data_IF_291151977740
#
_entry.id   IF_291151977740
#
_cell.length_a   1.000
_cell.length_b   1.000
_cell.length_c   1.000
_cell.angle_alpha   90.00
_cell.angle_beta   90.00
_cell.angle_gamma   90.00
#
_symmetry.space_group_name_H-M   'P 1'
#
loop_
_entity.id
_entity.type
_entity.pdbx_description
1 polymer ?
#
# COMPACT_ATOMS: atom_id res chain seq x y z
N UNK A 1 1.85 -1.73 6.47
CA UNK A 1 2.20 -3.09 6.01
C UNK A 1 1.55 -4.31 5.75
N UNK A 2 1.95 -5.13 4.59
CA UNK A 2 0.93 -5.98 3.97
C UNK A 2 0.61 -7.28 4.63
N UNK A 3 -0.48 -7.43 5.09
CA UNK A 3 -0.86 -8.61 6.19
C UNK A 3 -1.10 -9.99 5.60
N UNK A 4 -1.50 -10.01 4.01
CA UNK A 4 -2.16 -10.92 3.16
C UNK A 4 -2.15 -10.13 1.73
N UNK A 5 -2.17 -10.67 0.37
CA UNK A 5 -2.26 -10.14 -0.47
C UNK A 5 -2.54 -11.63 -1.22
N UNK A 6 -3.68 -11.49 -2.23
CA UNK A 6 -3.89 -12.93 -2.86
C UNK A 6 -3.51 -12.64 -4.46
N UNK A 7 -3.97 -13.66 -5.06
CA UNK A 7 -3.03 -14.13 -6.37
C UNK A 7 -3.21 -12.85 -7.80
N UNK A 8 -4.24 -11.92 -7.22
CA UNK A 8 -4.57 -10.91 -8.27
C UNK A 8 -3.98 -9.32 -8.01
N UNK A 9 -3.64 -9.41 -6.70
CA UNK A 9 -2.40 -8.51 -5.94
C UNK A 9 -3.67 -7.47 -5.10
N UNK A 10 -4.46 -7.61 -4.74
CA UNK A 10 -5.49 -7.50 -3.90
C UNK A 10 -4.71 -7.74 -2.24
N UNK A 11 -4.02 -6.62 -1.65
CA UNK A 11 -3.51 -6.86 -0.42
C UNK A 11 -4.43 -6.11 0.16
N UNK A 12 -4.52 -6.69 2.08
CA UNK A 12 -5.07 -6.17 2.68
C UNK A 12 -3.98 -5.77 3.85
N UNK A 13 -4.11 -4.75 3.87
CA UNK A 13 -2.53 -3.93 5.10
C UNK A 13 -3.19 -2.95 5.71
N UNK A 14 -2.13 -2.51 7.17
CA UNK A 14 -2.12 -2.35 8.03
C UNK A 14 -1.36 -1.01 7.99
N UNK A 15 -2.48 0.43 8.13
CA UNK A 15 -2.04 1.80 8.07
C UNK A 15 -0.31 2.14 9.17
N UNK A 16 0.85 2.15 8.29
CA UNK A 16 2.19 2.72 9.24
C UNK A 16 1.87 3.66 9.49
N UNK A 17 1.92 4.36 8.09
CA UNK A 17 2.11 5.55 7.37
C UNK A 17 1.22 6.44 6.68
N UNK A 18 1.07 7.79 7.13
CA UNK A 18 -0.27 8.44 6.27
C UNK A 18 0.19 8.68 4.60
N UNK A 19 -0.71 7.97 3.99
CA UNK A 19 -0.98 8.35 2.65
C UNK A 19 -2.18 8.37 2.17
N UNK A 20 -2.08 8.97 0.71
CA UNK A 20 -3.51 9.05 0.28
C UNK A 20 -3.60 8.88 -1.39
N UNK A 21 -4.63 8.64 -1.86
CA UNK A 21 -5.33 8.08 -3.42
C UNK A 21 -4.48 9.70 -3.95
N UNK A 22 -3.38 9.30 -5.13
CA UNK A 22 -2.65 9.48 -5.75
C UNK A 22 -1.07 9.52 -5.52
N UNK A 23 -1.01 9.64 -4.38
CA UNK A 23 0.77 9.66 -3.90
C UNK A 23 1.23 8.75 -4.79
N UNK A 24 2.83 8.71 -4.81
CA UNK A 24 3.87 7.94 -5.25
C UNK A 24 3.95 7.24 -4.07
N UNK A 25 4.22 5.44 -4.09
CA UNK A 25 4.66 5.01 -2.76
C UNK A 25 5.47 3.45 -4.20
N UNK A 26 6.17 3.17 -3.03
CA UNK A 26 6.78 2.13 -3.17
C UNK A 26 6.59 0.75 -2.72
N UNK A 27 6.48 -0.11 -2.95
CA UNK A 27 6.63 -1.51 -2.63
C UNK A 27 7.89 -1.98 -1.81
N UNK A 28 7.66 -2.57 -1.03
CA UNK A 28 9.18 -3.16 -0.51
C UNK A 28 8.70 -4.24 0.70
N UNK A 29 9.43 -5.00 0.25
CA UNK A 29 9.48 -6.56 1.36
C UNK A 29 10.83 -7.60 0.57
N UNK A 30 10.36 -8.98 1.96
CA UNK A 30 11.31 -9.55 1.43
C UNK A 30 11.26 -10.35 0.24
N UNK A 31 12.42 -10.51 -0.42
CA UNK A 31 12.04 -11.18 -2.14
C UNK A 31 11.36 -10.76 -2.44
N UNK A 32 11.32 -9.16 -2.68
CA UNK A 32 10.55 -8.11 -3.57
C UNK A 32 11.57 -7.05 -3.65
N UNK A 33 11.79 -7.25 -5.05
CA UNK A 33 12.37 -6.33 -5.18
C UNK A 33 11.36 -4.58 -5.42
N UNK A 34 12.26 -3.21 -4.85
CA UNK A 34 11.23 -2.83 -4.85
C UNK A 34 10.92 -2.23 -5.99
N UNK A 35 9.33 -1.95 -6.15
CA UNK A 35 8.95 -1.06 -7.10
C UNK A 35 8.26 0.53 -6.80
N UNK A 36 7.94 1.18 -7.82
CA UNK A 36 6.72 2.62 -7.42
C UNK A 36 5.45 1.62 -7.92
N UNK A 37 4.61 2.41 -6.75
CA UNK A 37 3.27 2.71 -7.99
C UNK A 37 2.53 3.81 -7.41
N UNK A 38 1.97 4.12 -8.20
CA UNK A 38 0.60 5.33 -7.60
C UNK A 38 -0.34 4.65 -6.85
N UNK A 39 -0.78 5.00 -5.52
CA UNK A 39 -1.90 4.82 -4.56
C UNK A 39 -3.02 4.89 -4.98
N UNK A 40 -4.09 3.78 -5.43
CA UNK A 40 -5.01 3.54 -6.21
C UNK A 40 -5.97 3.88 -4.52
N UNK A 41 -7.54 4.45 -4.85
CA UNK A 41 -8.20 4.45 -4.08
C UNK A 41 -8.81 3.47 -2.99
N UNK A 42 -8.55 2.94 -2.34
CA UNK A 42 -8.57 1.67 -0.83
C UNK A 42 -9.86 1.16 -0.89
N UNK A 43 -10.02 0.76 -0.02
CA UNK A 43 -11.09 0.51 0.62
C UNK A 43 -11.13 -0.56 2.00
N UNK A 44 -12.02 0.12 2.66
CA UNK A 44 -11.82 -0.83 4.08
C UNK A 44 -12.54 -1.85 4.39
N UNK A 45 -12.27 -2.64 5.28
CA UNK A 45 -12.68 -4.15 5.25
C UNK A 45 -13.91 -4.41 4.83
N UNK A 46 -14.92 -3.58 5.07
CA UNK A 46 -16.05 -3.58 4.70
C UNK A 46 -16.39 -2.99 3.27
N UNK A 47 -15.83 -2.97 2.41
CA UNK A 47 -16.14 -2.20 0.99
C UNK A 47 -16.01 -0.94 0.64
N UNK A 48 -15.88 0.06 1.82
CA UNK A 48 -16.13 1.64 1.41
C UNK A 48 -14.84 2.40 0.91
N UNK A 49 -15.09 3.04 0.22
CA UNK A 49 -13.74 3.78 -0.67
C UNK A 49 -13.39 4.40 0.31
N UNK A 50 -11.71 4.44 0.38
CA UNK A 50 -10.95 5.31 1.14
C UNK A 50 -9.45 5.80 0.38
N UNK A 51 -9.93 7.22 0.18
CA UNK A 51 -9.26 7.93 -0.05
C UNK A 51 -8.02 8.25 0.83
N UNK A 52 -7.84 8.45 2.01
CA UNK A 52 -6.64 8.60 2.65
C UNK A 52 -7.10 8.01 4.30
N UNK A 53 -6.62 6.93 4.35
CA UNK A 53 -6.68 5.64 5.61
C UNK A 53 -5.77 6.72 6.62
N UNK A 54 -6.60 7.26 7.75
CA UNK A 54 -6.36 8.21 8.71
C UNK A 54 -5.86 7.41 10.15
N UNK A 55 -6.58 6.66 10.59
CA UNK A 55 -7.10 5.84 11.75
C UNK A 55 -5.56 4.79 12.58
N UNK A 56 -4.67 5.11 12.93
CA UNK A 56 -3.01 4.38 13.55
C UNK A 56 -3.90 2.81 13.11
N UNK A 57 -3.27 2.03 12.63
CA UNK A 57 -3.13 0.83 12.33
C UNK A 57 -4.62 0.42 11.62
N UNK A 58 -5.16 1.01 10.97
CA UNK A 58 -6.48 1.20 10.19
C UNK A 58 -5.69 0.07 9.07
N UNK A 59 -6.86 -1.38 8.90
CA UNK A 59 -6.52 -2.07 7.95
C UNK A 59 -7.42 -1.45 6.77
N UNK A 60 -7.05 -1.81 5.84
CA UNK A 60 -7.85 -1.42 4.80
C UNK A 60 -7.30 -2.24 3.11
N UNK A 61 -8.12 -2.37 2.08
CA UNK A 61 -7.49 -3.04 1.18
C UNK A 61 -7.13 -2.12 -0.04
N UNK A 62 -6.27 -2.81 -1.07
CA UNK A 62 -5.26 -1.79 -2.10
C UNK A 62 -5.29 -2.66 -2.63
N UNK A 63 -5.26 -2.36 -4.30
CA UNK A 63 -5.06 -3.14 -5.32
C UNK A 63 -3.97 -2.83 -5.86
N UNK A 64 -2.71 -4.15 -5.89
CA UNK A 64 -1.55 -3.94 -6.57
C UNK A 64 -1.28 -4.52 -7.73
N UNK A 65 -0.73 -3.91 -8.43
CA UNK A 65 -0.15 -4.04 -10.39
C UNK A 65 0.36 -5.59 -10.10
N UNK A 66 0.60 -6.56 -8.90
CA UNK A 66 0.79 -8.24 -8.84
C UNK A 66 0.86 -8.59 -7.25
N UNK A 67 1.33 -9.72 -7.35
CA UNK A 67 0.85 -10.18 -6.00
C UNK A 67 2.05 -10.08 -5.42
N UNK A 68 2.25 -9.87 -3.63
CA UNK A 68 3.42 -9.54 -3.12
C UNK A 68 3.33 -10.52 -2.19
N UNK A 69 4.18 -10.91 -1.12
CA UNK A 69 4.31 -12.13 -0.03
C UNK A 69 4.04 -10.96 1.08
N UNK A 70 3.47 -11.80 2.06
CA UNK A 70 2.95 -11.16 3.53
C UNK A 70 4.63 -10.55 3.86
N UNK A 71 4.17 -9.26 4.72
CA UNK A 71 5.42 -8.59 5.61
C UNK A 71 5.58 -7.81 4.20
N UNK A 72 5.42 -7.40 3.16
CA UNK A 72 5.93 -6.46 2.45
C UNK A 72 5.35 -4.67 2.85
N UNK A 73 6.01 -4.44 2.65
CA UNK A 73 5.59 -3.06 3.31
C UNK A 73 5.32 -1.62 1.69
N UNK A 74 4.35 -0.84 2.00
CA UNK A 74 4.18 0.25 1.51
C UNK A 74 4.66 1.40 1.74
N UNK A 75 5.80 2.01 1.72
CA UNK A 75 6.07 3.45 2.13
C UNK A 75 6.10 4.93 1.22
N UNK A 76 5.64 5.51 1.58
CA UNK A 76 6.23 6.52 0.91
C UNK A 76 6.84 7.05 -0.24
N UNK A 77 7.05 6.91 -1.20
CA UNK A 77 8.42 7.34 -2.53
C UNK A 77 8.66 8.72 -1.36
N UNK A 78 10.28 8.29 -1.34
CA UNK A 78 10.83 9.99 -1.34
C UNK A 78 11.32 10.37 -2.20
N UNK A 79 11.33 11.65 -2.66
CA UNK A 79 11.71 12.17 -3.65
C UNK A 79 12.99 12.78 -3.55
N UNK A 80 13.59 11.90 -3.79
CA UNK A 80 15.32 12.27 -3.67
C UNK A 80 16.08 13.31 -4.84
N UNK A 81 15.41 13.96 -5.79
CA UNK A 81 15.51 14.79 -6.43
C UNK A 81 15.92 16.16 -5.47
N UNK A 82 17.47 16.32 -5.54
CA UNK A 82 18.05 17.77 -5.00
C UNK A 82 16.71 18.76 -5.49
N UNK A 83 16.60 20.09 -4.40
CA UNK A 83 15.51 20.96 -4.42
C UNK A 83 16.79 22.07 -4.60
#
# INVERSE_FOLDING_TARGET
KVESCDENGLAVCRLNNKFRAGDALEVVGPDVRPFPITAPIMADLEGNPVEEPRTPQMKFTIQLPKAVPPMSMLRRSVDLSPK
#
